data_IF_969520157206
#
_entry.id   IF_969520157206
#
_cell.length_a   1.000
_cell.length_b   1.000
_cell.length_c   1.000
_cell.angle_alpha   90.00
_cell.angle_beta   90.00
_cell.angle_gamma   90.00
#
_symmetry.space_group_name_H-M   'P 1'
#
loop_
_entity.id
_entity.type
_entity.pdbx_description
1 polymer ?
#
# COMPACT_ATOMS: atom_id res chain seq x y z
N UNK A 1 7.03 5.13 -4.04
CA UNK A 1 6.03 5.56 -5.75
C UNK A 1 6.64 5.05 -6.82
N UNK A 2 6.42 5.31 -7.78
CA UNK A 2 6.66 4.92 -9.24
C UNK A 2 5.73 5.49 -10.34
N UNK A 3 6.58 5.56 -11.50
CA UNK A 3 5.41 5.76 -12.64
C UNK A 3 5.51 4.54 -13.57
N UNK A 4 4.85 4.14 -14.51
CA UNK A 4 4.57 2.84 -15.42
C UNK A 4 3.73 3.36 -16.67
N UNK A 5 4.19 3.63 -17.54
CA UNK A 5 3.61 4.13 -19.12
C UNK A 5 3.09 2.86 -19.43
N UNK A 6 1.80 2.71 -20.25
CA UNK A 6 0.91 1.86 -20.61
C UNK A 6 -0.68 2.01 -20.81
N UNK A 7 -1.12 1.24 -21.35
CA UNK A 7 -2.63 1.08 -21.72
C UNK A 7 -3.44 -0.17 -20.20
N UNK A 8 -4.40 0.68 -19.88
CA UNK A 8 -4.40 0.12 -18.56
C UNK A 8 -6.42 -0.80 -18.96
N UNK A 9 -6.49 -2.09 -19.06
CA UNK A 9 -7.27 -2.91 -19.56
C UNK A 9 -7.88 -3.27 -18.78
N UNK A 10 -9.41 -3.04 -17.79
CA UNK A 10 -9.78 -3.57 -16.91
C UNK A 10 -10.47 -4.89 -17.60
N UNK A 11 -10.47 -6.00 -15.80
CA UNK A 11 -10.90 -7.31 -16.07
C UNK A 11 -12.03 -7.18 -16.54
N UNK A 12 -13.26 -6.52 -16.19
CA UNK A 12 -14.69 -5.89 -16.09
C UNK A 12 -15.20 -4.38 -16.59
N UNK A 13 -15.64 -4.38 -17.77
CA UNK A 13 -15.75 -2.89 -18.35
C UNK A 13 -17.18 -2.94 -17.33
N UNK A 14 -17.95 -3.11 -16.83
CA UNK A 14 -18.29 -2.84 -16.18
C UNK A 14 -18.12 -2.37 -14.36
N UNK A 15 -16.74 -2.95 -14.28
CA UNK A 15 -16.33 -2.46 -12.83
C UNK A 15 -14.60 -2.58 -13.25
N UNK A 16 -14.05 -1.09 -13.71
CA UNK A 16 -12.96 -1.33 -13.88
C UNK A 16 -12.10 -0.59 -12.34
N UNK A 17 -11.90 -1.14 -11.96
CA UNK A 17 -11.46 -1.20 -10.57
C UNK A 17 -10.05 -2.14 -10.71
N UNK A 18 -10.42 -3.06 -11.35
CA UNK A 18 -9.33 -4.46 -11.60
C UNK A 18 -8.97 -4.34 -12.63
N UNK A 19 -7.32 -4.87 -12.74
CA UNK A 19 -7.15 -5.08 -14.44
C UNK A 19 -5.56 -5.22 -14.62
N UNK A 20 -5.17 -5.16 -16.07
CA UNK A 20 -4.19 -4.55 -16.07
C UNK A 20 -3.19 -3.21 -16.90
N UNK A 21 -2.03 -3.57 -16.44
CA UNK A 21 -1.38 -2.18 -17.26
C UNK A 21 -0.74 -2.95 -18.67
N UNK A 22 -0.71 -2.84 -19.63
CA UNK A 22 -0.08 -3.13 -20.98
C UNK A 22 0.66 -2.62 -21.36
N UNK A 23 2.34 -2.46 -20.97
CA UNK A 23 3.37 -1.61 -20.71
C UNK A 23 4.33 -2.00 -22.62
N UNK A 24 4.31 -1.28 -23.24
CA UNK A 24 5.21 -1.42 -24.43
C UNK A 24 6.19 -2.15 -24.69
N UNK A 25 6.28 -3.05 -23.66
CA UNK A 25 7.59 -4.36 -23.89
C UNK A 25 6.20 -5.80 -23.65
N UNK A 26 5.05 -5.36 -24.14
CA UNK A 26 4.46 -6.55 -23.86
C UNK A 26 4.36 -7.00 -22.45
N UNK A 27 4.64 -6.33 -21.53
CA UNK A 27 4.60 -6.76 -20.20
C UNK A 27 2.87 -6.33 -19.22
N UNK A 28 1.85 -7.84 -18.98
CA UNK A 28 1.13 -7.49 -18.16
C UNK A 28 0.78 -7.77 -16.66
N UNK A 29 1.19 -6.20 -16.33
CA UNK A 29 0.71 -5.70 -14.77
C UNK A 29 -0.24 -6.12 -14.02
N UNK A 30 -0.78 -6.55 -13.25
CA UNK A 30 -1.78 -6.41 -12.32
C UNK A 30 -1.92 -4.96 -11.77
N UNK A 31 -3.15 -4.62 -11.93
CA UNK A 31 -3.45 -3.38 -11.22
C UNK A 31 -5.25 -3.42 -10.71
N UNK A 32 -4.85 -2.34 -9.63
CA UNK A 32 -6.10 -2.21 -8.65
C UNK A 32 -6.04 -0.53 -8.77
N UNK A 33 -7.15 0.22 -9.30
CA UNK A 33 -7.52 1.72 -9.68
C UNK A 33 -7.90 1.88 -8.14
N UNK A 34 -7.61 2.74 -7.10
CA UNK A 34 -8.19 3.13 -6.20
C UNK A 34 -8.86 4.65 -6.59
N UNK A 35 -10.04 4.64 -5.41
CA UNK A 35 -10.92 5.33 -5.65
C UNK A 35 -11.28 6.27 -6.50
N UNK A 36 -10.36 7.61 -6.23
CA UNK A 36 -10.35 8.77 -6.71
C UNK A 36 -9.64 8.66 -8.17
N UNK A 37 -9.26 8.00 -8.78
CA UNK A 37 -8.44 7.79 -9.80
C UNK A 37 -9.37 7.00 -10.82
N UNK A 38 -10.81 6.34 -10.37
CA UNK A 38 -11.54 5.68 -10.87
C UNK A 38 -12.15 6.83 -11.81
N UNK A 39 -12.74 7.70 -10.97
CA UNK A 39 -14.00 8.61 -11.70
C UNK A 39 -13.18 9.61 -12.54
N UNK A 40 -11.93 9.71 -12.31
CA UNK A 40 -10.73 10.44 -13.34
C UNK A 40 -11.07 9.69 -14.39
N UNK A 41 -10.24 8.93 -14.85
CA UNK A 41 -10.72 7.74 -15.73
C UNK A 41 -11.75 7.61 -16.11
N UNK A 42 -13.13 7.75 -15.55
CA UNK A 42 -14.17 7.70 -16.69
C UNK A 42 -14.94 8.97 -17.17
N UNK A 43 -14.22 10.08 -16.86
CA UNK A 43 -14.37 11.14 -17.04
C UNK A 43 -13.88 12.04 -18.23
N UNK A 44 -12.34 12.00 -17.96
CA UNK A 44 -11.49 12.71 -18.57
C UNK A 44 -10.27 12.04 -19.18
N UNK A 45 -10.14 10.39 -19.21
CA UNK A 45 -8.94 9.64 -19.76
C UNK A 45 -9.97 8.78 -20.52
N UNK A 46 -8.67 8.79 -21.92
CA UNK A 46 -9.41 7.99 -23.08
C UNK A 46 -8.34 6.75 -22.56
N UNK A 47 -8.72 5.52 -22.64
CA UNK A 47 -8.49 4.34 -21.96
C UNK A 47 -7.43 3.43 -23.25
N UNK A 48 -7.76 3.75 -24.42
CA UNK A 48 -7.21 3.27 -25.69
C UNK A 48 -5.80 4.33 -26.05
N UNK A 49 -6.00 4.93 -25.06
CA UNK A 49 -4.13 5.32 -25.04
C UNK A 49 -3.30 5.04 -24.08
N UNK A 50 -2.41 5.17 -24.20
CA UNK A 50 -0.92 4.73 -23.46
C UNK A 50 -1.10 5.82 -22.34
N UNK A 51 -1.09 5.76 -21.42
CA UNK A 51 -0.54 6.99 -19.92
C UNK A 51 0.28 6.79 -19.28
N UNK A 52 0.87 7.82 -18.18
CA UNK A 52 1.75 7.51 -17.23
C UNK A 52 1.42 7.61 -15.96
N UNK A 53 1.12 6.27 -15.73
CA UNK A 53 0.15 5.51 -14.13
C UNK A 53 1.12 6.18 -12.87
N UNK A 54 0.82 6.84 -11.96
CA UNK A 54 1.01 7.04 -10.95
C UNK A 54 0.96 5.86 -9.82
N UNK A 55 2.11 4.85 -9.34
CA UNK A 55 1.72 3.61 -9.14
C UNK A 55 2.37 3.49 -7.64
N UNK A 56 1.80 2.60 -6.12
CA UNK A 56 2.47 1.92 -5.80
C UNK A 56 2.86 0.67 -5.72
N UNK A 57 3.52 0.22 -5.74
CA UNK A 57 4.03 -1.53 -6.25
C UNK A 57 4.15 -2.08 -4.92
N UNK A 58 3.74 -3.31 -5.19
CA UNK A 58 3.16 -4.29 -4.01
C UNK A 58 3.39 -5.70 -4.64
N UNK A 59 4.56 -6.66 -3.62
CA UNK A 59 4.94 -8.27 -4.12
C UNK A 59 3.69 -8.77 -3.64
N UNK A 60 2.77 -9.59 -4.55
CA UNK A 60 1.55 -10.40 -4.13
C UNK A 60 2.30 -11.92 -4.19
N UNK A 61 3.54 -12.20 -4.92
CA UNK A 61 4.18 -13.29 -5.06
C UNK A 61 5.76 -13.24 -4.99
N UNK A 62 6.59 -13.76 -4.94
CA UNK A 62 7.99 -13.73 -4.88
C UNK A 62 8.59 -13.74 -6.53
N UNK A 63 7.54 -13.15 -7.64
CA UNK A 63 8.42 -12.79 -9.34
C UNK A 63 6.93 -12.01 -9.53
N UNK A 64 6.14 -11.75 -8.90
CA UNK A 64 4.40 -10.86 -9.54
C UNK A 64 4.36 -9.89 -8.84
N UNK A 65 4.39 -8.91 -9.49
CA UNK A 65 4.16 -7.02 -9.34
C UNK A 65 2.74 -6.95 -9.39
N UNK A 66 2.42 -6.77 -8.46
CA UNK A 66 1.04 -5.96 -8.44
C UNK A 66 1.17 -4.25 -8.17
N UNK A 67 0.65 -3.58 -8.93
CA UNK A 67 0.07 -2.22 -8.96
C UNK A 67 -1.15 -1.52 -8.38
N UNK A 68 -1.02 -0.60 -7.53
CA UNK A 68 -2.13 0.05 -6.79
C UNK A 68 -1.89 1.39 -7.38
N UNK A 69 -3.19 1.74 -8.75
CA UNK A 69 -2.82 3.07 -9.30
C UNK A 69 -3.44 4.15 -8.61
N UNK A 70 -2.92 4.96 -8.30
CA UNK A 70 -3.60 6.04 -7.32
C UNK A 70 -3.65 7.69 -8.55
N UNK A 71 -2.84 8.05 -9.76
CA UNK A 71 -2.86 8.86 -10.30
C UNK A 71 -2.28 8.34 -11.65
N UNK A 72 -2.76 9.68 -12.58
CA UNK A 72 -1.84 10.00 -14.03
C UNK A 72 -1.06 10.97 -13.92
N UNK A 73 -0.01 11.09 -14.36
CA UNK A 73 0.90 11.46 -14.93
C UNK A 73 1.00 12.83 -16.37
N UNK A 74 0.10 13.83 -16.39
CA UNK A 74 -0.06 14.49 -17.88
C UNK A 74 -0.43 15.96 -17.13
N UNK A 75 0.81 16.52 -17.45
CA UNK A 75 0.96 17.66 -16.60
C UNK A 75 0.66 18.66 -18.21
N UNK A 76 0.18 18.18 -19.60
CA UNK A 76 -0.02 19.09 -20.20
C UNK A 76 -1.29 19.21 -20.46
N UNK A 77 -2.21 17.86 -20.45
CA UNK A 77 -3.76 17.78 -20.63
C UNK A 77 -4.01 18.87 -19.24
N UNK A 78 -3.47 18.39 -17.82
CA UNK A 78 -3.95 19.50 -16.98
C UNK A 78 -4.06 20.94 -17.64
N UNK A 79 -2.95 21.58 -17.89
CA UNK A 79 -2.51 22.80 -18.20
C UNK A 79 -3.43 23.52 -19.60
N UNK A 80 -3.19 22.56 -20.14
CA UNK A 80 -4.36 23.11 -21.25
C UNK A 80 -5.98 23.17 -20.72
N UNK A 81 -6.31 22.40 -20.02
CA UNK A 81 -7.58 22.53 -19.31
C UNK A 81 -7.81 24.02 -18.90
N UNK A 82 -6.79 24.38 -17.65
CA UNK A 82 -6.92 25.44 -17.01
C UNK A 82 -6.27 26.52 -18.22
N UNK A 83 -6.03 26.28 -19.42
CA UNK A 83 -6.31 27.51 -20.45
C UNK A 83 -7.70 27.90 -20.79
N UNK A 84 -8.25 26.04 -20.84
CA UNK A 84 -9.65 26.52 -21.43
C UNK A 84 -10.36 26.76 -20.70
N UNK A 85 -10.25 26.49 -19.17
CA UNK A 85 -11.10 27.14 -18.31
C UNK A 85 -10.74 28.65 -18.16
N UNK A 86 -9.45 29.04 -18.13
CA UNK A 86 -9.26 30.47 -18.28
C UNK A 86 -10.02 31.13 -19.72
N UNK A 87 -9.89 30.48 -20.72
CA UNK A 87 -10.81 31.16 -22.25
C UNK A 87 -11.97 31.19 -21.87
N UNK A 88 -12.85 30.32 -21.23
CA UNK A 88 -14.09 30.34 -21.39
C UNK A 88 -14.64 31.42 -19.88
N UNK A 89 -13.75 31.85 -18.87
CA UNK A 89 -13.97 32.96 -18.23
C UNK A 89 -13.75 33.98 -19.33
N UNK A 90 -13.00 34.17 -19.79
CA UNK A 90 -12.60 35.61 -20.08
C UNK A 90 -13.48 35.73 -21.69
N UNK A 91 -13.90 34.75 -22.12
CA UNK A 91 -15.19 34.54 -23.22
C UNK A 91 -16.05 35.24 -22.40
N UNK A 92 -16.75 35.02 -21.11
CA UNK A 92 -17.81 35.55 -20.45
C UNK A 92 -17.48 36.70 -19.67
N UNK A 93 -16.29 37.55 -19.65
CA UNK A 93 -15.83 38.81 -19.49
C UNK A 93 -16.14 39.32 -20.55
N UNK A 94 -15.60 38.86 -21.79
CA UNK A 94 -15.18 39.92 -23.18
C UNK A 94 -17.11 40.52 -24.19
N UNK A 95 -17.96 40.52 -22.93
CA UNK A 95 -19.38 40.78 -23.66
C UNK A 95 -19.25 42.49 -23.52
N UNK A 96 -18.29 42.76 -23.26
CA UNK A 96 -18.00 44.73 -22.89
C UNK A 96 -17.10 45.33 -23.28
N UNK A 97 -15.83 44.72 -23.91
CA UNK A 97 -14.74 45.55 -24.28
C UNK A 97 -14.72 44.85 -26.02
N UNK A 98 -14.56 45.96 -26.99
CA UNK A 98 -14.20 45.85 -28.36
C UNK A 98 -12.62 46.85 -28.32
N UNK A 99 -11.82 45.95 -28.77
CA UNK A 99 -10.22 45.97 -29.11
C UNK A 99 -8.70 45.71 -28.48
N UNK A 100 -8.41 44.70 -28.57
CA UNK A 100 -6.73 44.22 -28.84
C UNK A 100 -7.06 43.02 -29.07
N UNK A 101 -6.07 42.43 -30.35
CA UNK A 101 -5.58 41.09 -30.53
C UNK A 101 -4.74 40.87 -29.19
N UNK A 102 -5.00 39.83 -28.51
CA UNK A 102 -4.79 38.93 -27.58
C UNK A 102 -3.32 38.18 -28.33
N UNK A 103 -1.82 39.04 -28.12
CA UNK A 103 -0.69 38.52 -28.70
C UNK A 103 -0.62 36.83 -28.01
N UNK A 104 -0.71 35.92 -28.95
CA UNK A 104 -0.58 34.30 -28.42
C UNK A 104 0.87 34.42 -28.05
N UNK A 105 0.65 34.25 -26.44
CA UNK A 105 1.48 33.69 -25.68
C UNK A 105 1.44 32.77 -26.02
N UNK A 106 2.32 31.78 -27.00
CA UNK A 106 2.55 30.02 -26.78
C UNK A 106 3.51 29.51 -25.70
N UNK A 107 2.81 29.53 -24.44
CA UNK A 107 2.87 29.17 -23.21
C UNK A 107 3.56 27.49 -23.43
N UNK A 108 4.54 27.30 -23.84
CA UNK A 108 5.65 25.85 -23.88
C UNK A 108 4.69 25.06 -22.88
N UNK A 109 3.89 24.41 -23.37
CA UNK A 109 3.34 23.29 -22.71
C UNK A 109 4.18 22.46 -21.71
N UNK A 110 3.94 22.00 -20.55
CA UNK A 110 4.74 21.58 -19.78
C UNK A 110 5.07 19.76 -20.29
N UNK A 111 6.32 19.52 -20.43
CA UNK A 111 6.69 17.77 -20.68
C UNK A 111 5.65 17.28 -19.80
N UNK A 112 5.60 16.30 -20.93
CA UNK A 112 4.73 14.79 -19.80
C UNK A 112 5.74 13.66 -19.68
N UNK A 113 7.19 14.16 -20.26
CA UNK A 113 8.44 13.41 -19.63
C UNK A 113 8.73 13.39 -18.65
N UNK A 114 8.92 12.51 -17.53
CA UNK A 114 9.75 13.07 -16.37
C UNK A 114 11.05 12.63 -17.21
N UNK A 115 11.65 13.51 -16.04
CA UNK A 115 13.71 13.18 -16.06
C UNK A 115 13.91 11.92 -15.81
N UNK A 116 13.55 11.38 -15.01
CA UNK A 116 13.68 9.99 -14.41
C UNK A 116 13.37 8.84 -15.62
N UNK A 117 12.27 9.50 -16.20
CA UNK A 117 12.09 8.36 -17.67
C UNK A 117 10.57 7.24 -17.07
N UNK A 118 10.09 6.66 -17.49
CA UNK A 118 8.94 5.97 -17.47
C UNK A 118 10.01 4.48 -16.37
N UNK A 119 9.01 3.30 -15.91
CA UNK A 119 9.00 2.30 -15.40
C UNK A 119 10.12 3.04 -13.89
N UNK A 120 10.20 3.96 -13.47
CA UNK A 120 11.19 4.77 -12.28
C UNK A 120 10.51 4.46 -11.28
N UNK A 121 10.65 3.83 -10.39
CA UNK A 121 9.87 3.38 -8.70
C UNK A 121 10.84 4.43 -7.73
N UNK A 122 10.71 5.16 -6.73
CA UNK A 122 11.38 5.70 -5.75
C UNK A 122 11.06 4.76 -4.14
N UNK A 123 11.43 3.99 -3.47
CA UNK A 123 10.71 2.76 -2.19
C UNK A 123 12.29 3.42 -1.12
N UNK A 124 11.01 3.83 -0.23
CA UNK A 124 12.04 3.95 1.08
C UNK A 124 11.40 2.73 2.31
N UNK A 125 12.11 1.93 2.37
CA UNK A 125 11.88 1.21 3.55
C UNK A 125 13.53 0.07 4.55
N UNK A 126 12.89 -0.64 5.43
CA UNK A 126 13.83 -1.57 6.26
C UNK A 126 14.13 -2.85 5.33
N UNK A 127 15.28 -2.61 4.67
CA UNK A 127 16.04 -3.82 4.52
C UNK A 127 16.14 -4.71 5.11
N UNK A 128 15.07 -5.72 5.23
CA UNK A 128 15.02 -6.98 6.07
C UNK A 128 15.84 -8.23 5.40
N UNK A 129 16.20 -8.47 3.96
CA UNK A 129 16.58 -9.79 3.51
C UNK A 129 17.53 -9.47 2.20
N UNK A 130 18.64 -9.69 2.21
CA UNK A 130 19.58 -9.39 1.02
C UNK A 130 20.14 -10.76 0.85
N UNK A 131 20.56 -11.36 0.07
CA UNK A 131 20.93 -12.55 -0.83
C UNK A 131 22.19 -12.00 -2.17
N UNK A 132 23.08 -11.27 -2.00
CA UNK A 132 24.04 -11.25 -3.04
C UNK A 132 24.53 -11.72 -4.05
N UNK A 133 24.44 -12.98 -3.80
CA UNK A 133 24.80 -14.32 -4.28
C UNK A 133 23.30 -14.36 -5.83
N UNK A 134 22.47 -14.13 -5.21
CA UNK A 134 21.14 -14.21 -6.21
C UNK A 134 20.62 -13.30 -6.30
N UNK A 135 20.86 -11.73 -6.26
CA UNK A 135 20.44 -10.33 -6.07
C UNK A 135 19.01 -10.50 -5.15
N UNK A 136 18.79 -11.33 -4.82
CA UNK A 136 17.58 -11.27 -4.15
C UNK A 136 17.05 -10.21 -2.54
N UNK A 137 16.41 -8.96 -2.82
CA UNK A 137 16.56 -8.22 -1.63
C UNK A 137 14.63 -7.83 -1.34
N UNK A 138 14.88 -7.66 -0.15
CA UNK A 138 12.92 -7.41 0.36
C UNK A 138 13.41 -6.70 1.54
N UNK A 139 12.56 -5.76 0.83
CA UNK A 139 12.37 -4.03 1.71
C UNK A 139 11.16 -4.08 2.58
N UNK A 140 11.13 -3.25 4.32
CA UNK A 140 9.95 -3.54 4.56
C UNK A 140 9.32 -2.07 4.55
N UNK A 141 8.31 -2.16 3.46
CA UNK A 141 7.52 -0.81 3.59
C UNK A 141 6.73 -0.25 4.89
N UNK A 142 6.54 0.86 5.59
CA UNK A 142 6.00 0.95 6.51
C UNK A 142 5.03 2.37 6.05
N UNK A 143 3.34 2.36 6.24
CA UNK A 143 2.78 3.92 5.92
C UNK A 143 2.96 3.99 6.60
N UNK A 144 2.67 5.64 6.53
CA UNK A 144 2.36 6.77 7.69
C UNK A 144 0.87 6.20 8.43
N UNK A 145 0.59 6.90 9.74
CA UNK A 145 -1.23 6.44 9.65
C UNK A 145 -1.63 7.16 9.28
N UNK A 146 -2.78 6.61 9.28
CA UNK A 146 -4.64 7.62 8.78
C UNK A 146 -4.72 8.60 9.81
N UNK A 147 -5.43 9.60 9.19
CA UNK A 147 -6.27 10.38 10.08
C UNK A 147 -6.86 10.10 10.54
N UNK A 148 -7.59 8.38 11.22
CA UNK A 148 -7.94 8.15 12.33
C UNK A 148 -6.98 7.36 13.16
N UNK A 149 -5.99 7.97 12.91
CA UNK A 149 -4.79 7.48 13.99
C UNK A 149 -4.67 5.88 13.97
N UNK A 150 -5.01 4.96 13.02
CA UNK A 150 -4.96 3.73 12.60
C UNK A 150 -3.37 3.58 11.80
N UNK A 151 -2.49 2.17 12.16
CA UNK A 151 -1.39 2.44 11.55
C UNK A 151 -1.73 1.14 10.58
N UNK A 152 -1.59 1.18 9.35
CA UNK A 152 -1.52 0.29 8.29
C UNK A 152 -0.32 -0.62 8.62
N UNK A 153 -0.34 -2.26 8.64
CA UNK A 153 0.05 -3.10 8.47
C UNK A 153 1.59 -3.17 7.27
N UNK A 154 2.48 -2.88 7.59
CA UNK A 154 3.72 -2.91 7.02
C UNK A 154 3.56 -4.14 5.95
N UNK A 155 4.10 -4.00 4.84
CA UNK A 155 4.09 -5.33 3.50
C UNK A 155 5.58 -4.99 3.13
N UNK A 156 5.40 -6.65 2.39
CA UNK A 156 7.25 -7.08 2.28
C UNK A 156 7.36 -6.38 0.55
N UNK A 157 7.94 -5.70 0.05
CA UNK A 157 8.77 -5.84 -1.55
C UNK A 157 9.79 -6.67 -1.87
N UNK A 158 9.50 -7.47 -2.71
CA UNK A 158 10.69 -7.68 -3.04
C UNK A 158 11.29 -7.22 -4.68
N UNK A 159 12.38 -7.64 -4.20
CA UNK A 159 13.38 -6.48 -5.65
C UNK A 159 14.09 -7.46 -5.92
N UNK A 160 14.90 -6.90 -6.90
CA UNK A 160 16.53 -7.23 -7.66
C UNK A 160 17.60 -6.51 -7.36
N UNK A 161 18.51 -6.91 -7.05
CA UNK A 161 19.55 -6.06 -6.93
C UNK A 161 20.61 -6.67 -5.88
N UNK A 162 22.00 -5.82 -5.78
CA UNK A 162 22.81 -6.64 -4.69
C UNK A 162 23.07 -5.07 -3.78
N UNK A 163 22.33 -5.48 -2.66
CA UNK A 163 23.28 -4.77 -1.37
C UNK A 163 23.95 -5.45 -0.70
N UNK A 164 24.99 -4.96 -0.15
CA UNK A 164 25.71 -5.31 1.14
C UNK A 164 25.02 -6.18 2.01
N UNK A 165 25.50 -7.26 2.77
CA UNK A 165 25.09 -8.01 3.95
C UNK A 165 25.03 -7.01 5.30
N UNK A 166 25.83 -5.49 5.15
CA UNK A 166 26.14 -4.82 6.20
C UNK A 166 24.52 -4.09 6.64
N UNK A 167 24.43 -3.72 5.66
CA UNK A 167 23.33 -2.90 5.17
C UNK A 167 22.03 -3.34 5.70
N UNK A 168 21.99 -4.74 6.44
CA UNK A 168 20.85 -5.44 6.41
C UNK A 168 20.45 -4.74 8.00
N UNK A 169 18.73 -3.82 7.75
CA UNK A 169 18.17 -3.88 9.36
C UNK A 169 18.79 -2.04 8.85
N UNK A 170 19.25 -1.66 7.83
CA UNK A 170 18.96 -0.17 7.83
C UNK A 170 17.80 0.56 7.25
N UNK A 171 17.74 1.51 7.61
CA UNK A 171 16.86 2.31 6.69
C UNK A 171 17.39 2.71 5.38
N UNK A 172 16.64 2.29 4.08
CA UNK A 172 17.64 2.81 3.17
C UNK A 172 16.69 3.29 1.99
N UNK A 173 16.76 3.95 1.30
CA UNK A 173 16.42 4.79 0.08
C UNK A 173 16.76 3.75 -1.25
N UNK A 174 15.69 3.61 -1.84
CA UNK A 174 16.03 2.61 -3.27
C UNK A 174 15.44 3.32 -4.35
N UNK A 175 16.10 3.34 -5.34
CA UNK A 175 15.74 3.99 -6.81
C UNK A 175 15.85 2.34 -7.83
N UNK A 176 14.63 2.21 -8.42
CA UNK A 176 14.27 0.75 -9.13
C UNK A 176 13.95 1.19 -10.30
N UNK A 177 14.21 0.51 -10.98
CA UNK A 177 13.55 0.56 -12.55
C UNK A 177 12.97 -1.14 -12.91
N UNK A 178 11.91 -0.96 -13.36
CA UNK A 178 10.90 -1.98 -13.98
C UNK A 178 11.51 -2.98 -15.07
N UNK A 179 11.50 -4.14 -14.72
CA UNK A 179 11.86 -5.03 -16.07
C UNK A 179 10.84 -6.05 -15.83
N UNK A 180 10.43 -6.32 -16.90
CA UNK A 180 9.20 -7.32 -16.89
C UNK A 180 8.52 -7.05 -15.58
N UNK A 181 8.17 -8.00 -14.84
CA UNK A 181 7.10 -8.46 -13.32
C UNK A 181 8.18 -8.04 -12.30
N UNK A 182 9.38 -7.25 -12.25
CA UNK A 182 10.09 -7.48 -11.48
C UNK A 182 10.56 -5.97 -10.95
N UNK A 183 11.35 -5.68 -10.08
CA UNK A 183 11.77 -4.04 -10.03
C UNK A 183 13.25 -4.25 -9.38
N UNK A 184 14.20 -3.84 -10.38
CA UNK A 184 15.61 -3.99 -10.11
C UNK A 184 16.18 -2.81 -9.56
N UNK A 185 17.11 -2.51 -8.91
CA UNK A 185 17.81 -1.75 -7.88
C UNK A 185 18.70 -1.02 -9.04
N UNK A 186 18.83 0.30 -9.26
CA UNK A 186 19.49 1.39 -9.94
C UNK A 186 20.64 2.11 -8.78
N UNK A 187 19.75 1.95 -7.90
CA UNK A 187 20.73 2.81 -6.46
C UNK A 187 20.19 2.71 -5.05
N UNK A 188 20.86 2.86 -4.41
CA UNK A 188 20.71 2.45 -2.86
C UNK A 188 21.37 3.90 -2.25
N UNK A 189 20.88 3.86 -1.87
CA UNK A 189 21.20 5.09 -0.05
C UNK A 189 21.04 4.82 1.33
N UNK A 190 21.86 4.41 1.96
CA UNK A 190 21.88 4.49 3.62
C UNK A 190 20.96 5.46 4.34
N UNK A 191 20.33 5.37 4.80
CA UNK A 191 19.69 6.80 5.84
C UNK A 191 19.66 6.40 6.99
N UNK A 192 19.77 5.43 7.63
CA UNK A 192 20.09 5.71 8.61
C UNK A 192 20.03 3.72 9.60
N UNK A 193 20.74 3.33 10.43
CA UNK A 193 20.62 1.99 11.40
C UNK A 193 19.54 2.11 11.67
N UNK A 194 18.60 1.07 11.92
CA UNK A 194 17.60 1.06 12.74
C UNK A 194 17.81 0.40 14.24
N UNK A 195 17.68 0.76 15.05
CA UNK A 195 17.43 0.49 16.25
C UNK A 195 16.75 -0.89 16.82
N UNK A 196 17.63 -1.89 16.87
CA UNK A 196 17.40 -3.36 17.64
C UNK A 196 16.35 -2.86 18.55
N UNK A 197 14.82 -3.16 18.66
CA UNK A 197 13.61 -3.35 19.36
C UNK A 197 14.05 -4.26 20.26
N UNK A 198 14.96 -3.62 21.45
CA UNK A 198 15.30 -4.59 22.36
C UNK A 198 14.15 -5.88 23.12
N UNK A 199 14.42 -6.84 22.28
CA UNK A 199 13.21 -7.80 23.45
C UNK A 199 13.11 -7.28 24.53
N UNK A 200 11.78 -6.75 25.19
CA UNK A 200 11.59 -6.69 26.64
C UNK A 200 10.95 -8.07 26.75
N UNK A 201 12.15 -9.00 27.38
CA UNK A 201 11.85 -10.14 27.47
C UNK A 201 13.00 -10.52 28.97
N UNK A 202 12.63 -10.11 29.68
CA UNK A 202 13.26 -10.28 31.27
C UNK A 202 12.18 -9.93 32.07
N UNK A 203 11.05 -10.49 32.38
CA UNK A 203 10.51 -10.64 34.11
C UNK A 203 11.64 -11.05 34.92
N UNK A 204 11.98 -9.74 35.64
CA UNK A 204 13.03 -10.07 36.48
C UNK A 204 12.35 -10.71 37.50
N UNK A 205 12.85 -12.43 37.75
CA UNK A 205 12.56 -13.01 38.86
C UNK A 205 13.14 -12.32 40.13
N UNK A 206 12.52 -11.37 40.80
CA UNK A 206 13.16 -11.04 41.74
C UNK A 206 13.11 -12.44 43.00
N UNK A 207 14.20 -12.74 42.62
CA UNK A 207 14.89 -13.35 43.82
C UNK A 207 14.92 -12.40 45.36
N UNK A 208 13.96 -13.37 46.19
CA UNK A 208 14.29 -12.81 47.59
C UNK A 208 15.45 -13.43 48.45
N UNK A 209 15.95 -12.71 48.98
CA UNK A 209 17.23 -13.22 49.66
C UNK A 209 16.75 -12.74 51.33
N UNK A 210 16.93 -13.37 52.19
CA UNK A 210 16.27 -13.61 53.27
C UNK A 210 17.15 -12.72 54.15
N UNK A 211 16.36 -12.35 55.05
CA UNK A 211 16.79 -11.61 56.14
C UNK A 211 16.13 -11.65 57.70
N UNK A 212 16.49 -12.66 58.49
CA UNK A 212 15.85 -13.56 59.59
C UNK A 212 15.29 -12.11 60.40
N UNK A 213 14.56 -12.74 61.48
CA UNK A 213 14.17 -11.83 62.82
C UNK A 213 12.65 -12.09 63.60
N UNK A 214 12.58 -12.76 64.91
CA UNK A 214 11.80 -13.33 65.47
C UNK A 214 11.07 -12.86 66.18
N UNK A 215 10.44 -12.96 66.60
CA UNK A 215 8.74 -12.93 67.65
C UNK A 215 7.64 -13.21 67.55
N UNK A 216 7.46 -14.28 68.24
CA UNK A 216 6.70 -14.34 69.42
C UNK A 216 5.37 -14.35 68.77
N UNK A 217 4.44 -15.50 69.30
CA UNK A 217 2.79 -15.59 69.71
C UNK A 217 2.04 -15.02 69.51
N UNK A 218 0.57 -15.76 69.42
CA UNK A 218 -0.59 -15.49 69.58
C UNK A 218 -1.47 -16.64 68.97
N UNK A 219 -1.87 -17.67 69.63
CA UNK A 219 -3.19 -18.35 69.48
C UNK A 219 -4.21 -17.82 69.92
N UNK A 220 -5.43 -17.93 68.62
CA UNK A 220 -6.65 -18.25 69.25
C UNK A 220 -7.21 -18.34 68.36
N UNK A 221 -7.77 -20.13 67.74
CA UNK A 221 -9.06 -20.65 68.06
C UNK A 221 -10.50 -19.84 67.41
N UNK A 222 -10.85 -21.18 66.85
CA UNK A 222 -12.68 -21.01 66.55
C UNK A 222 -12.90 -21.08 65.46
N UNK A 223 -13.50 -21.71 65.10
CA UNK A 223 -14.62 -22.89 64.45
C UNK A 223 -15.06 -22.26 63.13
N UNK A 224 -14.76 -23.43 62.58
CA UNK A 224 -15.83 -24.60 62.14
C UNK A 224 -17.94 -23.75 61.44
N UNK A 225 -17.28 -23.86 60.01
CA UNK A 225 -18.77 -24.83 59.82
C UNK A 225 -18.44 -25.25 57.70
N UNK A 226 -18.50 -26.07 57.49
CA UNK A 226 -19.22 -26.65 56.20
C UNK A 226 -20.66 -26.81 56.65
N UNK A 227 -21.58 -27.42 55.76
CA UNK A 227 -21.50 -27.19 54.35
C UNK A 227 -23.04 -27.24 53.83
N UNK A 228 -23.45 -26.99 52.29
CA UNK A 228 -24.38 -27.90 51.94
C UNK A 228 -24.93 -27.07 50.49
N UNK A 229 -24.66 -27.45 49.54
CA UNK A 229 -25.38 -29.03 48.62
C UNK A 229 -26.72 -28.15 47.89
N UNK A 230 -26.28 -28.52 46.76
CA UNK A 230 -27.82 -28.68 45.91
C UNK A 230 -28.34 -27.57 44.96
N UNK A 231 -28.72 -27.51 43.74
CA UNK A 231 -28.93 -28.48 42.72
C UNK A 231 -29.21 -28.34 41.20
N UNK A 232 -29.19 -28.86 40.44
CA UNK A 232 -29.62 -29.16 39.06
C UNK A 232 -30.12 -27.65 38.64
N UNK A 233 -29.97 -27.71 36.96
CA UNK A 233 -30.68 -27.26 36.07
C UNK A 233 -30.17 -27.60 34.36
N UNK A 234 -30.70 -29.05 34.33
CA UNK A 234 -30.90 -29.81 32.75
C UNK A 234 -31.72 -28.89 32.17
N UNK A 235 -31.44 -28.13 30.79
CA UNK A 235 -32.39 -28.16 30.01
C UNK A 235 -32.23 -27.81 28.26
N UNK A 236 -32.90 -28.89 27.28
CA UNK A 236 -32.49 -29.13 26.51
C UNK A 236 -32.20 -28.16 25.25
N UNK A 237 -31.48 -28.73 24.46
CA UNK A 237 -31.07 -28.25 23.00
C UNK A 237 -32.32 -28.50 21.95
N UNK A 238 -32.53 -28.02 21.13
CA UNK A 238 -33.32 -28.19 20.03
C UNK A 238 -32.60 -28.78 18.31
N UNK A 239 -32.71 -29.85 18.34
CA UNK A 239 -32.57 -30.87 16.62
C UNK A 239 -32.52 -29.67 15.55
N UNK A 240 -32.30 -30.47 14.78
CA UNK A 240 -31.21 -30.54 13.71
C UNK A 240 -33.11 -30.50 12.59
N UNK A 241 -33.24 -29.51 11.81
CA UNK A 241 -33.90 -29.92 10.69
C UNK A 241 -33.44 -29.81 9.25
N UNK A 242 -33.52 -31.42 8.58
CA UNK A 242 -32.92 -31.82 7.44
C UNK A 242 -34.53 -31.48 6.58
N UNK A 243 -34.02 -31.18 4.89
CA UNK A 243 -34.56 -31.00 4.34
C UNK A 243 -34.28 -30.32 3.08
N UNK A 244 -34.36 -30.58 1.84
CA UNK A 244 -34.98 -31.12 0.63
C UNK A 244 -33.59 -30.99 -0.48
N UNK A 245 -33.52 -31.59 -1.26
CA UNK A 245 -33.14 -31.00 -2.73
C UNK A 245 -34.42 -30.95 -3.43
N UNK A 246 -34.13 -30.13 -4.55
CA UNK A 246 -35.32 -29.96 -5.39
C UNK A 246 -34.43 -29.83 -6.69
N UNK A 247 -34.94 -30.79 -7.76
CA UNK A 247 -34.16 -30.72 -8.93
C UNK A 247 -33.88 -29.64 -9.92
N UNK A 248 -33.44 -29.93 -11.14
CA UNK A 248 -33.56 -29.24 -12.29
C UNK A 248 -34.69 -29.51 -13.46
N UNK A 249 -34.84 -28.03 -14.26
CA UNK A 249 -35.09 -29.16 -15.55
C UNK A 249 -34.32 -28.22 -16.47
N UNK A 250 -33.51 -28.85 -17.77
CA UNK A 250 -33.17 -28.89 -18.66
C UNK A 250 -34.42 -28.27 -19.65
N UNK A 251 -33.74 -27.14 -20.37
CA UNK A 251 -34.15 -26.88 -21.56
C UNK A 251 -32.92 -26.19 -22.26
#
# INVERSE_FOLDING_TARGET
IGVVRGHYVPSDPAQPTRGVIRTADGTELEAVVLGRLLTLMRRHLDLELPHLWVVYPRSRDENQLHLQMVGVWEPSTLAAADVLAAADALAAADALVEGEEPAAVEAALPSDDLAEGDDYFSVRGELIYTRPETGDLVVKVRQLPRADGSRPVPFKLQLRGEVPLEHLRHFVALDLRRQGQQLCLESCEVVAPLAQRGTRGGKGRRGGAGGGGGGERGERRGTDRRPSEADKGRGPGPARSHGQAVSRPSR
#
